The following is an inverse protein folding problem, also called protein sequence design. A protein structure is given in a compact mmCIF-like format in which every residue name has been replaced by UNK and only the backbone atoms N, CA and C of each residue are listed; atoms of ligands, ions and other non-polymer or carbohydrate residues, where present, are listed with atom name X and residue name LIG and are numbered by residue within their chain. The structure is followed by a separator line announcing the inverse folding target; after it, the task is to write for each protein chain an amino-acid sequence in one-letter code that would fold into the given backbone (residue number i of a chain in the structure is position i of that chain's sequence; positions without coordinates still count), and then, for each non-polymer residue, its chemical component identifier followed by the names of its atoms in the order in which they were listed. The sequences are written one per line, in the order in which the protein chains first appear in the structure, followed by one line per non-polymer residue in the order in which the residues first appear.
data_IF_550623469614
#
_entry.id   IF_550623469614
#
_cell.length_a   1.000
_cell.length_b   1.000
_cell.length_c   1.000
_cell.angle_alpha   90.00
_cell.angle_beta   90.00
_cell.angle_gamma   90.00
#
_symmetry.space_group_name_H-M   'P 1'
#
loop_
_entity.id
_entity.type
_entity.pdbx_description
1 polymer ?
#
# COMPACT_ATOMS: atom_id res chain seq x y z
N UNK A 1 -15.97 4.28 -11.32
CA UNK A 1 -15.52 4.07 -9.94
C UNK A 1 -14.05 3.70 -9.72
N UNK A 2 -13.58 2.56 -11.08
CA UNK A 2 -12.53 2.20 -10.88
C UNK A 2 -11.96 3.49 -11.81
N UNK A 3 -11.93 3.85 -12.62
CA UNK A 3 -11.54 4.86 -13.82
C UNK A 3 -10.86 5.95 -12.28
N UNK A 4 -12.09 6.54 -11.70
CA UNK A 4 -11.45 7.58 -10.60
C UNK A 4 -10.76 7.05 -9.97
N UNK A 5 -10.94 6.00 -8.85
CA UNK A 5 -9.62 5.27 -8.24
C UNK A 5 -8.35 5.07 -8.79
N UNK A 6 -7.93 4.74 -10.20
CA UNK A 6 -6.90 4.89 -10.47
C UNK A 6 -6.72 6.25 -11.02
N UNK A 7 -7.50 7.49 -11.31
CA UNK A 7 -6.47 8.60 -11.72
C UNK A 7 -6.31 9.31 -10.02
N UNK A 8 -7.33 9.20 -9.15
CA UNK A 8 -6.76 9.75 -7.83
C UNK A 8 -5.70 8.67 -7.22
N UNK A 9 -5.23 7.64 -7.95
CA UNK A 9 -3.91 7.09 -7.28
C UNK A 9 -2.64 7.40 -7.88
N UNK A 10 -2.83 8.29 -9.38
CA UNK A 10 -1.46 8.52 -10.40
C UNK A 10 -1.49 10.10 -9.72
N UNK A 11 -3.13 10.74 -9.26
CA UNK A 11 -2.36 11.95 -8.55
C UNK A 11 -1.82 12.25 -7.62
N UNK A 12 -1.83 10.71 -6.51
CA UNK A 12 -1.41 10.83 -5.34
C UNK A 12 0.12 10.63 -5.68
N UNK A 13 0.35 9.30 -6.31
CA UNK A 13 1.57 9.21 -6.95
C UNK A 13 2.28 10.37 -7.03
N UNK A 14 2.11 11.18 -7.87
CA UNK A 14 2.78 12.13 -8.81
C UNK A 14 2.82 13.31 -7.39
N UNK A 15 2.23 13.51 -6.49
CA UNK A 15 1.84 13.99 -5.34
C UNK A 15 3.40 13.35 -4.33
N UNK A 16 3.56 11.91 -3.76
CA UNK A 16 4.73 11.53 -3.18
C UNK A 16 5.94 11.60 -3.89
N UNK A 17 6.28 11.58 -5.43
CA UNK A 17 7.17 12.20 -6.29
C UNK A 17 7.78 13.80 -6.01
N UNK A 18 6.67 14.35 -6.12
CA UNK A 18 6.92 15.80 -5.99
C UNK A 18 7.26 16.13 -4.52
N UNK A 19 7.22 15.46 -3.70
CA UNK A 19 7.34 15.48 -1.88
C UNK A 19 8.85 15.01 -1.96
N UNK A 20 9.32 13.88 -2.68
CA UNK A 20 10.84 13.40 -2.51
C UNK A 20 11.36 14.12 -3.14
N UNK A 21 11.22 14.71 -4.67
CA UNK A 21 11.95 15.58 -5.23
C UNK A 21 12.03 17.48 -4.49
N UNK A 22 11.32 17.51 -4.48
CA UNK A 22 11.40 18.69 -3.28
C UNK A 22 12.00 18.56 -2.35
N UNK A 23 12.33 17.22 -1.00
CA UNK A 23 13.05 17.28 -0.19
C UNK A 23 14.40 17.00 -0.74
N UNK A 24 14.72 16.68 -1.83
CA UNK A 24 16.37 16.32 -2.37
C UNK A 24 16.81 17.70 -3.06
N UNK A 25 15.83 18.06 -3.57
CA UNK A 25 16.28 19.58 -3.63
C UNK A 25 17.03 20.66 -2.79
N UNK A 26 15.99 20.21 -1.59
CA UNK A 26 16.30 20.65 -0.01
C UNK A 26 17.43 20.43 0.77
N UNK A 27 17.90 19.30 0.69
CA UNK A 27 19.04 18.54 0.90
C UNK A 27 20.59 19.16 -0.31
N UNK A 28 20.30 19.06 -1.09
CA UNK A 28 21.34 19.83 -2.21
C UNK A 28 21.59 21.15 -1.86
N UNK A 29 19.95 22.28 -1.62
CA UNK A 29 20.28 23.69 -1.62
C UNK A 29 21.03 24.35 -0.02
N UNK A 30 20.78 23.37 1.39
CA UNK A 30 21.59 23.56 2.16
C UNK A 30 22.91 23.47 2.17
N UNK A 31 23.87 22.32 1.60
CA UNK A 31 25.17 22.69 1.44
C UNK A 31 25.82 24.09 0.97
N UNK A 32 25.25 24.32 -0.33
CA UNK A 32 25.45 25.49 -1.00
C UNK A 32 25.08 26.76 -0.52
N UNK A 33 24.09 26.72 0.55
CA UNK A 33 23.70 28.09 1.77
C UNK A 33 24.29 28.15 2.88
N UNK A 34 24.74 27.20 3.30
CA UNK A 34 25.57 27.07 4.87
C UNK A 34 26.68 26.70 4.76
N UNK A 35 27.38 26.04 3.47
CA UNK A 35 28.91 26.14 3.65
C UNK A 35 28.94 24.46 4.39
N UNK A 36 28.14 23.44 4.25
CA UNK A 36 28.38 22.40 5.45
C UNK A 36 28.92 20.98 4.31
N UNK A 37 28.83 20.28 4.96
CA UNK A 37 28.89 18.54 4.85
C UNK A 37 27.39 18.16 3.76
N UNK A 38 27.50 17.49 2.78
CA UNK A 38 25.94 16.93 3.18
C UNK A 38 26.16 15.85 3.23
N UNK A 39 24.85 15.84 4.50
CA UNK A 39 24.21 14.37 5.21
C UNK A 39 24.31 13.07 4.36
N UNK A 40 25.12 12.49 3.53
CA UNK A 40 24.98 11.20 3.02
C UNK A 40 24.13 10.39 3.81
N UNK A 41 23.81 10.17 5.00
CA UNK A 41 22.74 9.32 5.62
C UNK A 41 21.56 9.41 4.91
N UNK A 42 21.23 10.94 4.59
CA UNK A 42 19.68 11.29 4.94
C UNK A 42 19.27 11.30 3.54
N UNK A 43 20.43 11.34 2.15
CA UNK A 43 20.08 11.30 0.99
C UNK A 43 20.24 9.94 0.78
N UNK A 44 21.19 8.99 1.39
CA UNK A 44 20.77 7.75 1.37
C UNK A 44 19.61 7.22 1.55
N UNK A 45 18.82 7.35 2.78
CA UNK A 45 17.81 7.25 3.24
C UNK A 45 16.26 7.54 2.30
N UNK A 46 16.67 8.84 1.99
CA UNK A 46 15.75 9.17 0.95
C UNK A 46 16.02 8.39 -0.29
N UNK A 47 16.70 7.90 -0.86
CA UNK A 47 16.97 7.22 -2.22
C UNK A 47 16.61 5.19 -2.06
N UNK A 48 17.13 5.14 -0.31
CA UNK A 48 16.68 3.95 -0.18
C UNK A 48 15.50 3.22 0.20
N UNK A 49 14.60 4.41 0.87
CA UNK A 49 13.29 3.36 0.94
C UNK A 49 12.64 3.59 -0.42
N UNK A 50 12.61 4.22 -1.35
CA UNK A 50 11.93 4.07 -2.29
C UNK A 50 12.36 3.10 -3.39
N UNK A 51 13.63 2.69 -3.17
CA UNK A 51 14.16 1.73 -3.81
C UNK A 51 13.52 0.48 -3.05
N UNK A 52 13.92 -0.16 -1.63
CA UNK A 52 12.89 -0.95 -0.75
C UNK A 52 11.36 -1.28 -1.38
N UNK A 53 10.78 -0.37 -1.15
CA UNK A 53 9.50 -0.23 -1.53
C UNK A 53 9.32 -0.44 -2.93
N UNK A 54 9.69 0.09 -3.99
CA UNK A 54 9.83 -0.67 -5.28
C UNK A 54 9.91 -2.39 -5.60
N UNK A 55 11.04 -2.75 -4.64
CA UNK A 55 11.32 -4.14 -4.91
C UNK A 55 10.48 -5.02 -4.02
N UNK A 56 9.94 -4.29 -2.71
CA UNK A 56 8.27 -4.99 -2.13
C UNK A 56 7.30 -4.80 -2.96
N UNK A 57 7.19 -3.58 -3.74
CA UNK A 57 5.64 -3.97 -4.66
C UNK A 57 6.25 -4.94 -5.48
N UNK A 58 7.09 -5.24 -6.79
CA UNK A 58 7.43 -5.89 -7.76
C UNK A 58 7.57 -7.66 -7.21
N UNK A 59 7.94 -7.74 -6.23
CA UNK A 59 8.15 -8.88 -5.33
C UNK A 59 6.37 -9.33 -5.01
N UNK A 60 5.45 -8.25 -4.89
CA UNK A 60 4.14 -8.63 -4.42
C UNK A 60 3.08 -8.68 -5.28
N UNK A 61 2.95 -7.92 -6.49
CA UNK A 61 2.53 -7.86 -7.15
C UNK A 61 1.68 -8.27 -8.03
N UNK A 62 2.72 -9.80 -8.61
CA UNK A 62 1.98 -11.09 -8.73
C UNK A 62 0.90 -11.51 -8.05
N UNK A 63 1.12 -12.17 -6.88
CA UNK A 63 0.20 -12.22 -5.72
C UNK A 63 -0.90 -11.81 -5.32
N UNK A 64 -1.14 -10.32 -5.58
CA UNK A 64 -1.86 -9.45 -4.80
C UNK A 64 -3.22 -9.64 -6.08
N UNK A 65 -2.59 -9.08 -7.40
CA UNK A 65 -3.18 -9.50 -8.44
C UNK A 65 -3.75 -10.58 -8.55
N UNK A 66 -3.38 -11.82 -8.73
CA UNK A 66 -3.82 -13.34 -8.50
C UNK A 66 -5.03 -13.44 -7.26
N UNK A 67 -4.62 -12.71 -6.26
CA UNK A 67 -5.63 -12.91 -5.03
C UNK A 67 -7.06 -11.95 -5.61
N UNK A 68 -6.71 -10.78 -6.11
CA UNK A 68 -7.92 -9.97 -6.56
C UNK A 68 -8.94 -10.49 -7.93
N UNK A 69 -7.76 -11.34 -8.75
CA UNK A 69 -8.76 -11.65 -9.70
C UNK A 69 -9.90 -13.16 -9.60
N UNK A 70 -8.86 -13.75 -8.29
CA UNK A 70 -9.60 -14.91 -7.95
C UNK A 70 -11.08 -14.35 -7.04
N UNK A 71 -10.70 -13.51 -6.15
CA UNK A 71 -12.10 -12.32 -5.78
C UNK A 71 -12.80 -12.36 -6.68
N UNK A 72 -12.67 -11.58 -7.88
CA UNK A 72 -13.36 -11.45 -8.96
C UNK A 72 -14.20 -12.15 -9.64
N UNK A 73 -13.48 -13.75 -9.87
CA UNK A 73 -14.66 -14.57 -10.33
C UNK A 73 -15.27 -15.10 -9.04
N UNK A 74 -15.28 -14.95 -7.98
CA UNK A 74 -16.35 -15.73 -6.93
C UNK A 74 -17.08 -14.96 -6.65
N UNK A 75 -17.09 -13.38 -6.89
CA UNK A 75 -17.87 -12.32 -7.15
C UNK A 75 -19.05 -13.18 -8.08
N UNK A 76 -18.32 -13.28 -9.55
CA UNK A 76 -19.08 -13.32 -10.65
C UNK A 76 -20.14 -14.53 -10.59
N UNK A 77 -19.48 -15.37 -10.17
CA UNK A 77 -19.92 -16.61 -9.87
C UNK A 77 -21.43 -16.92 -8.87
N UNK A 78 -20.88 -15.92 -7.84
CA UNK A 78 -22.28 -15.56 -7.48
C UNK A 78 -23.30 -14.74 -8.27
N UNK A 79 -22.75 -13.62 -8.61
CA UNK A 79 -23.68 -13.37 -9.40
C UNK A 79 -24.42 -13.83 -10.34
N UNK A 80 -24.13 -14.35 -11.57
CA UNK A 80 -24.54 -15.45 -12.11
C UNK A 80 -25.28 -16.61 -11.92
N UNK A 81 -25.21 -16.76 -10.62
CA UNK A 81 -25.83 -17.98 -9.82
C UNK A 81 -27.57 -16.96 -9.17
N UNK A 82 -27.23 -15.94 -9.01
CA UNK A 82 -28.60 -15.04 -8.48
C UNK A 82 -29.27 -14.72 -9.68
N UNK A 83 -29.05 -14.60 -10.78
CA UNK A 83 -29.42 -14.23 -12.12
C UNK A 83 -30.49 -15.56 -13.18
N UNK A 84 -29.38 -16.58 -12.93
CA UNK A 84 -30.13 -18.07 -13.28
C UNK A 84 -30.83 -18.23 -11.92
N UNK A 85 -31.10 -18.04 -10.75
CA UNK A 85 -32.21 -18.39 -9.69
C UNK A 85 -33.26 -17.25 -9.78
N UNK A 86 -33.17 -15.94 -10.72
CA UNK A 86 -34.39 -14.93 -10.72
C UNK A 86 -35.20 -15.69 -12.42
N UNK A 87 -34.09 -15.68 -13.28
CA UNK A 87 -34.63 -15.97 -14.47
C UNK A 87 -35.47 -17.63 -14.81
N UNK A 88 -35.07 -18.43 -13.58
CA UNK A 88 -35.66 -19.73 -13.55
C UNK A 88 -36.37 -19.94 -12.11
N UNK A 89 -36.86 -19.29 -11.99
CA UNK A 89 -37.73 -18.86 -10.55
C UNK A 89 -38.81 -20.06 -10.75
N UNK A 90 -39.63 -19.83 -11.74
CA UNK A 90 -40.97 -21.39 -12.53
C UNK A 90 -40.43 -22.60 -12.35
N UNK A 91 -39.30 -22.61 -13.12
CA UNK A 91 -39.01 -24.04 -12.90
C UNK A 91 -38.35 -24.33 -11.64
N UNK A 92 -37.31 -23.92 -10.79
CA UNK A 92 -37.10 -24.15 -9.41
C UNK A 92 -38.18 -24.96 -8.50
N UNK A 93 -39.75 -23.91 -8.77
CA UNK A 93 -40.49 -24.27 -7.78
C UNK A 93 -41.53 -25.20 -8.45
N UNK A 94 -41.26 -25.27 -9.70
CA UNK A 94 -42.40 -27.01 -10.39
C UNK A 94 -41.41 -28.16 -9.98
N UNK A 95 -39.84 -27.73 -9.92
CA UNK A 95 -39.85 -29.36 -9.84
C UNK A 95 -39.13 -29.34 -7.64
N UNK A 96 -39.68 -28.53 -7.26
CA UNK A 96 -39.34 -28.52 -5.92
C UNK A 96 -37.97 -28.12 -5.29
N UNK A 97 -36.89 -27.62 -6.09
CA UNK A 97 -35.50 -27.39 -5.99
C UNK A 97 -34.83 -26.33 -5.19
N UNK A 98 -35.90 -25.72 -4.31
CA UNK A 98 -35.60 -24.52 -3.57
C UNK A 98 -34.57 -24.77 -2.69
N UNK A 99 -34.76 -25.70 -1.57
CA UNK A 99 -33.94 -26.22 -0.49
C UNK A 99 -32.39 -26.14 -1.62
N UNK A 100 -32.33 -26.94 -2.27
CA UNK A 100 -30.94 -27.40 -3.08
C UNK A 100 -30.20 -25.82 -4.01
N UNK A 101 -31.04 -25.13 -4.79
CA UNK A 101 -30.91 -23.87 -5.07
C UNK A 101 -30.16 -23.09 -3.73
N UNK A 102 -30.88 -23.10 -2.82
CA UNK A 102 -31.01 -21.96 -2.09
C UNK A 102 -29.23 -22.59 -1.17
N UNK A 103 -28.48 -24.10 -1.24
CA UNK A 103 -27.83 -24.58 -0.55
C UNK A 103 -26.51 -24.28 -1.21
N UNK A 104 -26.38 -24.66 -2.75
CA UNK A 104 -25.83 -24.05 -3.84
C UNK A 104 -25.79 -22.12 -3.53
N UNK A 105 -27.02 -21.87 -3.39
CA UNK A 105 -26.48 -20.08 -3.15
C UNK A 105 -25.77 -19.70 -1.67
N UNK A 106 -25.44 -20.67 -1.06
CA UNK A 106 -25.12 -20.35 0.49
C UNK A 106 -23.44 -20.79 0.44
N UNK A 107 -23.34 -22.02 -0.29
CA UNK A 107 -22.06 -22.12 -0.75
C UNK A 107 -21.31 -21.36 -1.31
N UNK A 108 -21.89 -20.56 -2.93
CA UNK A 108 -21.76 -19.44 -3.42
C UNK A 108 -20.93 -18.45 -1.97
N UNK A 109 -22.32 -18.00 -1.53
CA UNK A 109 -21.78 -16.59 -0.40
C UNK A 109 -20.30 -17.36 0.87
N UNK A 110 -20.69 -18.47 1.00
CA UNK A 110 -19.65 -18.67 2.13
C UNK A 110 -18.18 -18.76 1.16
N UNK A 111 -17.82 -19.22 -0.09
CA UNK A 111 -16.59 -19.39 -0.92
C UNK A 111 -16.21 -17.92 -0.96
N UNK A 112 -16.92 -16.97 -0.93
CA UNK A 112 -16.95 -15.35 -1.45
C UNK A 112 -16.11 -14.94 -0.23
N UNK A 113 -17.20 -15.22 0.76
CA UNK A 113 -16.92 -14.34 2.12
C UNK A 113 -15.34 -14.36 2.62
N UNK A 114 -14.51 -16.05 2.20
CA UNK A 114 -13.84 -16.31 3.30
C UNK A 114 -12.59 -15.55 2.16
N UNK A 115 -12.67 -16.03 0.71
CA UNK A 115 -11.52 -14.84 -0.26
C UNK A 115 -12.14 -13.61 -0.16
N UNK A 116 -12.93 -12.65 0.54
CA UNK A 116 -12.93 -11.23 0.78
C UNK A 116 -12.01 -11.26 2.10
N UNK A 117 -12.13 -12.41 2.87
CA UNK A 117 -11.83 -12.40 4.08
C UNK A 117 -9.88 -12.08 3.70
N UNK A 118 -9.46 -13.31 3.12
CA UNK A 118 -8.29 -13.51 2.47
C UNK A 118 -7.30 -12.14 1.80
N UNK A 119 -8.01 -11.33 1.04
CA UNK A 119 -7.85 -10.61 -0.05
C UNK A 119 -7.67 -9.00 0.95
N UNK A 120 -8.59 -9.21 1.97
CA UNK A 120 -8.14 -7.73 3.03
C UNK A 120 -7.58 -8.00 4.00
N UNK A 121 -7.24 -9.54 4.64
CA UNK A 121 -5.79 -9.87 5.24
C UNK A 121 -4.58 -9.52 4.16
N UNK A 122 -4.89 -9.72 2.91
CA UNK A 122 -3.25 -9.35 2.42
C UNK A 122 -3.21 -7.85 1.89
N UNK A 123 -4.12 -7.62 1.31
CA UNK A 123 -4.03 -6.33 1.30
C UNK A 123 -3.80 -5.05 2.49
N UNK A 124 -4.28 -5.90 3.72
CA UNK A 124 -3.69 -4.76 4.99
C UNK A 124 -2.31 -5.35 5.58
N UNK A 125 -1.52 -6.03 4.96
CA UNK A 125 -0.30 -6.77 5.18
C UNK A 125 0.79 -5.76 4.43
N UNK A 126 0.36 -5.58 2.66
CA UNK A 126 0.51 -4.86 1.85
C UNK A 126 0.45 -3.24 2.59
N UNK A 127 -0.30 -3.05 2.99
CA UNK A 127 -0.22 -1.37 3.57
C UNK A 127 0.30 -1.40 4.96
N UNK A 128 0.59 -2.35 5.57
CA UNK A 128 1.57 -2.41 6.55
C UNK A 128 2.92 -2.05 6.68
N UNK A 129 3.51 -2.83 5.55
CA UNK A 129 5.06 -3.31 5.38
C UNK A 129 5.76 -1.52 5.55
N UNK A 130 4.58 -0.30 4.36
CA UNK A 130 5.37 0.60 4.18
C UNK A 130 5.65 1.06 5.36
N UNK A 131 4.43 1.17 6.79
CA UNK A 131 4.48 1.55 7.80
C UNK A 131 5.65 1.23 8.19
N UNK A 132 6.20 -0.26 8.05
CA UNK A 132 7.84 -0.44 9.06
C UNK A 132 8.53 -0.59 8.61
N UNK A 133 8.52 -0.64 7.12
CA UNK A 133 9.86 0.29 6.72
C UNK A 133 9.84 1.37 7.14
N UNK A 134 9.14 2.55 6.52
CA UNK A 134 9.48 4.00 7.31
C UNK A 134 10.18 3.69 8.68
N UNK A 135 8.95 3.00 9.81
CA UNK A 135 9.24 2.91 11.42
C UNK A 135 10.94 2.68 10.98
N UNK A 136 11.52 1.45 11.19
CA UNK A 136 12.67 1.01 10.72
C UNK A 136 13.84 2.01 10.65
N UNK A 137 13.21 2.58 9.06
CA UNK A 137 14.23 4.00 8.78
C UNK A 137 14.15 5.03 9.72
N UNK A 138 13.26 5.45 10.19
CA UNK A 138 13.22 6.54 10.90
C UNK A 138 14.05 6.47 12.15
N UNK A 139 13.88 5.15 12.78
CA UNK A 139 14.69 4.58 13.95
C UNK A 139 15.85 4.99 13.73
N UNK A 140 15.80 3.85 12.50
CA UNK A 140 18.03 3.81 12.49
C UNK A 140 18.43 5.74 12.49
N UNK A 141 18.08 5.92 11.53
CA UNK A 141 17.70 7.93 11.14
C UNK A 141 18.04 8.76 12.48
N UNK A 142 17.40 8.09 13.61
CA UNK A 142 17.44 8.73 14.87
C UNK A 142 18.02 8.29 15.89
N UNK A 143 18.83 7.34 15.91
CA UNK A 143 19.94 6.75 16.59
C UNK A 143 21.54 7.36 15.64
N UNK A 144 21.38 7.09 14.81
CA UNK A 144 23.01 7.50 14.10
C UNK A 144 22.52 9.36 14.73
N UNK A 145 21.50 10.00 13.49
CA UNK A 145 21.76 11.07 13.70
C UNK A 145 21.64 11.98 14.90
N UNK A 146 21.02 11.44 15.87
CA UNK A 146 20.93 11.89 17.39
C UNK A 146 22.43 11.89 17.83
N UNK A 147 23.03 10.50 17.63
CA UNK A 147 24.69 10.75 17.72
C UNK A 147 25.54 12.09 17.50
N UNK A 148 25.30 11.84 16.48
CA UNK A 148 25.67 13.35 15.58
C UNK A 148 25.58 14.51 16.32
N UNK A 149 24.56 14.73 16.73
CA UNK A 149 24.18 16.04 17.46
C UNK A 149 24.77 16.02 18.53
N UNK A 150 25.06 15.02 19.71
CA UNK A 150 25.37 15.07 20.69
C UNK A 150 27.27 15.29 20.90
N UNK A 151 27.42 14.78 19.61
CA UNK A 151 28.66 15.21 19.54
C UNK A 151 29.13 16.26 18.64
N UNK A 152 27.94 17.37 18.35
CA UNK A 152 28.79 18.30 17.97
C UNK A 152 28.57 18.62 16.54
N UNK A 153 28.54 17.24 15.57
CA UNK A 153 28.90 16.99 14.50
C UNK A 153 27.70 17.26 13.54
N UNK A 154 26.94 17.96 13.38
CA UNK A 154 25.29 18.30 13.28
C UNK A 154 24.73 19.39 14.52
N UNK A 155 24.08 20.30 13.36
CA UNK A 155 22.96 21.03 14.51
C UNK A 155 22.00 20.31 14.44
N UNK A 156 20.87 20.39 15.97
CA UNK A 156 19.80 20.01 16.53
C UNK A 156 18.94 20.41 15.01
N UNK A 157 18.77 21.79 14.98
CA UNK A 157 17.91 22.69 13.71
C UNK A 157 17.91 20.92 12.13
N UNK A 158 18.81 21.09 12.15
CA UNK A 158 18.65 20.18 10.44
C UNK A 158 18.41 18.71 10.88
N UNK A 159 18.73 18.24 12.09
CA UNK A 159 18.70 17.04 12.57
C UNK A 159 16.54 16.77 12.94
N UNK A 160 16.31 17.68 13.44
CA UNK A 160 14.82 17.76 13.57
C UNK A 160 14.01 17.67 12.18
N UNK A 161 14.50 19.11 11.28
CA UNK A 161 14.33 19.19 10.22
C UNK A 161 13.82 17.83 8.88
N UNK A 162 15.37 16.88 9.24
CA UNK A 162 15.14 15.76 8.70
C UNK A 162 14.69 15.07 9.08
N UNK A 163 14.21 14.80 10.10
CA UNK A 163 12.86 13.70 10.55
C UNK A 163 11.53 14.15 10.66
N UNK A 164 10.96 15.69 10.10
CA UNK A 164 9.98 16.30 10.08
C UNK A 164 9.71 15.77 8.70
N UNK A 165 10.81 15.43 7.72
CA UNK A 165 10.78 15.31 6.41
C UNK A 165 10.33 13.62 5.99
N UNK A 166 10.89 12.84 7.10
CA UNK A 166 10.98 11.65 7.41
C UNK A 166 9.20 11.31 7.52
N UNK A 167 8.60 12.07 8.10
CA UNK A 167 7.42 11.65 8.92
C UNK A 167 6.23 12.67 8.08
N UNK A 168 6.91 13.55 6.64
CA UNK A 168 5.90 14.00 5.41
C UNK A 168 5.58 12.53 4.72
N UNK A 169 6.81 11.59 4.05
CA UNK A 169 6.39 10.37 3.78
C UNK A 169 5.63 9.72 4.36
#
# INVERSE_FOLDING_TARGET
DLVNGGFMAIVGLAKHSGDIVTMLIFQFSVPWLFGRSLNLGVVLALVLLPVLETVVFFTRKEWTTEKLEEKHDKLEALTNCTHEIVDEQKLIASYRRESSTMDKFSELVSAKNKCDMETAQLLLNNNYINTWLLTIMVSLYFFIGGLQVVRGEAPLGMFLANISVFQTI
#
